data_IF_862938101093
#
_entry.id   IF_862938101093
#
_cell.length_a   1.000
_cell.length_b   1.000
_cell.length_c   1.000
_cell.angle_alpha   90.00
_cell.angle_beta   90.00
_cell.angle_gamma   90.00
#
_symmetry.space_group_name_H-M   'P 1'
#
loop_
_entity.id
_entity.type
_entity.pdbx_description
1 polymer ?
#
# COMPACT_ATOMS: atom_id res chain seq x y z
N UNK A 1 -16.26 -13.48 -4.15
CA UNK A 1 -14.62 -13.22 -4.23
C UNK A 1 -14.20 -12.05 -5.27
N UNK A 2 -13.47 -10.90 -4.33
CA UNK A 2 -13.34 -9.41 -4.73
C UNK A 2 -12.22 -9.49 -5.73
N UNK A 3 -13.02 -8.75 -6.85
CA UNK A 3 -12.45 -8.35 -8.35
C UNK A 3 -10.71 -8.40 -8.17
N UNK A 4 -9.95 -7.92 -6.80
CA UNK A 4 -8.86 -7.22 -6.30
C UNK A 4 -7.64 -8.84 -6.62
N UNK A 5 -8.44 -10.04 -5.94
CA UNK A 5 -7.85 -10.94 -5.93
C UNK A 5 -7.01 -11.54 -7.82
N UNK A 6 -7.49 -11.18 -8.70
CA UNK A 6 -6.65 -11.22 -9.93
C UNK A 6 -5.49 -10.45 -10.54
N UNK A 7 -4.96 -9.31 -8.99
CA UNK A 7 -4.34 -8.48 -9.64
C UNK A 7 -2.53 -8.85 -8.39
N UNK A 8 -2.87 -10.17 -7.84
CA UNK A 8 -2.13 -10.32 -7.01
C UNK A 8 -0.37 -10.60 -7.45
N UNK A 9 -0.71 -11.33 -8.70
CA UNK A 9 1.16 -10.47 -10.02
C UNK A 9 1.32 -9.23 -9.71
N UNK A 10 0.95 -8.36 -9.87
CA UNK A 10 1.16 -7.00 -9.79
C UNK A 10 1.90 -6.67 -8.24
N UNK A 11 1.33 -7.39 -7.49
CA UNK A 11 1.66 -6.82 -6.34
C UNK A 11 2.76 -8.11 -5.92
N UNK A 12 3.30 -9.07 -6.41
CA UNK A 12 4.67 -9.86 -6.31
C UNK A 12 5.65 -9.62 -7.01
N UNK A 13 5.55 -8.31 -8.35
CA UNK A 13 6.40 -7.67 -8.96
C UNK A 13 6.55 -6.65 -8.05
N UNK A 14 5.75 -6.14 -7.78
CA UNK A 14 6.19 -4.75 -7.08
C UNK A 14 6.98 -5.11 -5.71
N UNK A 15 7.04 -6.09 -5.11
CA UNK A 15 7.51 -6.86 -3.61
C UNK A 15 9.06 -7.07 -4.10
N UNK A 16 9.04 -7.91 -5.31
CA UNK A 16 10.59 -8.39 -5.74
C UNK A 16 11.67 -7.55 -6.65
N UNK A 17 10.90 -5.91 -6.90
CA UNK A 17 11.33 -4.92 -7.35
C UNK A 17 12.51 -4.46 -6.44
N UNK A 18 13.11 -3.79 -7.02
CA UNK A 18 14.14 -3.03 -6.75
C UNK A 18 14.18 -2.07 -5.70
N UNK A 19 13.34 -1.20 -5.65
CA UNK A 19 12.60 -0.16 -4.96
C UNK A 19 11.80 -0.82 -3.89
N UNK A 20 11.68 -2.47 -3.39
CA UNK A 20 10.94 -2.78 -2.65
C UNK A 20 11.65 -3.91 -1.91
N UNK A 21 12.89 -4.46 -2.50
CA UNK A 21 13.52 -5.49 -1.80
C UNK A 21 13.87 -5.32 -0.96
N UNK A 22 14.81 -4.03 -0.75
CA UNK A 22 15.30 -3.84 0.38
C UNK A 22 14.53 -3.34 1.47
N UNK A 23 13.75 -3.23 1.49
CA UNK A 23 12.57 -2.85 3.11
C UNK A 23 11.31 -3.95 3.33
N UNK A 24 11.86 -4.82 4.38
CA UNK A 24 10.65 -6.00 4.51
C UNK A 24 9.30 -4.49 5.32
N UNK A 25 9.69 -3.62 6.09
CA UNK A 25 8.50 -3.14 6.64
C UNK A 25 7.67 -2.70 5.18
N UNK A 26 8.17 -2.06 4.14
CA UNK A 26 7.30 -1.57 3.13
C UNK A 26 6.70 -3.05 2.07
N UNK A 27 7.22 -3.97 1.97
CA UNK A 27 6.81 -5.12 1.82
C UNK A 27 5.59 -5.78 2.36
N UNK A 28 5.93 -5.49 3.43
CA UNK A 28 4.35 -6.15 4.70
C UNK A 28 4.05 -5.29 4.57
N UNK A 29 4.29 -4.12 4.41
CA UNK A 29 2.98 -2.84 4.46
C UNK A 29 1.65 -2.50 3.02
N UNK A 30 2.42 -2.75 2.20
CA UNK A 30 1.67 -3.20 1.05
C UNK A 30 0.90 -3.83 0.99
N UNK A 31 1.52 -5.50 1.23
CA UNK A 31 0.37 -6.39 1.46
C UNK A 31 -0.67 -6.25 2.31
N UNK A 32 -0.43 -5.95 3.34
CA UNK A 32 -1.29 -5.79 4.64
C UNK A 32 -2.55 -5.08 3.95
N UNK A 33 -2.41 -3.68 2.84
CA UNK A 33 -3.07 -2.89 2.70
C UNK A 33 -3.86 -3.78 1.43
N UNK A 34 -2.83 -4.47 0.54
CA UNK A 34 -3.53 -5.18 -0.56
C UNK A 34 -5.22 -6.27 -0.06
N UNK A 35 -4.09 -7.05 1.28
CA UNK A 35 -5.28 -8.08 2.01
C UNK A 35 -6.17 -7.03 2.76
N UNK A 36 -6.31 -6.33 2.74
CA UNK A 36 -7.53 -5.93 3.24
C UNK A 36 -8.22 -4.77 2.21
N UNK A 37 -7.65 -4.83 1.22
CA UNK A 37 -8.72 -4.40 -0.03
C UNK A 37 -9.48 -5.72 -0.59
N UNK A 38 -8.30 -6.56 -0.88
CA UNK A 38 -9.11 -7.64 -1.10
C UNK A 38 -10.26 -8.14 -0.46
N UNK A 39 -10.04 -8.02 0.73
CA UNK A 39 -10.98 -8.45 1.91
C UNK A 39 -12.39 -7.95 1.82
N UNK A 40 -12.12 -6.48 1.31
CA UNK A 40 -13.15 -5.09 1.12
C UNK A 40 -13.49 -4.17 2.70
N UNK A 41 -11.78 -4.72 3.35
CA UNK A 41 -12.02 -4.04 5.00
C UNK A 41 -11.72 -2.93 4.66
N UNK A 42 -12.38 -1.76 5.51
CA UNK A 42 -12.26 -0.57 5.63
C UNK A 42 -11.13 -0.36 6.78
N UNK A 43 -10.01 0.69 6.33
CA UNK A 43 -8.89 0.89 7.04
C UNK A 43 -8.75 2.11 7.36
N UNK A 44 -8.87 2.08 8.82
CA UNK A 44 -8.91 3.80 9.37
C UNK A 44 -7.38 3.82 10.23
N UNK A 45 -6.82 4.75 10.34
CA UNK A 45 -5.38 5.19 10.49
C UNK A 45 -5.23 4.61 12.33
N UNK A 46 -6.12 4.81 12.91
CA UNK A 46 -6.22 3.92 14.04
C UNK A 46 -5.77 2.30 14.46
N UNK A 47 -6.80 1.75 13.53
CA UNK A 47 -6.44 0.40 12.91
C UNK A 47 -5.65 -0.22 12.45
N UNK A 48 -4.56 0.70 11.28
CA UNK A 48 -3.45 0.41 11.25
C UNK A 48 -2.34 0.76 12.11
N UNK A 49 -2.62 1.64 13.22
CA UNK A 49 -1.26 2.15 14.28
C UNK A 49 -1.65 1.20 14.96
N UNK A 50 -2.67 0.23 15.07
CA UNK A 50 -2.74 -1.06 15.88
C UNK A 50 -2.06 -2.07 15.48
N UNK A 51 -3.14 -2.76 14.45
CA UNK A 51 -2.90 -3.97 13.97
C UNK A 51 -1.93 -4.06 13.12
N UNK A 52 -0.79 -3.05 12.82
CA UNK A 52 0.09 -3.09 11.73
C UNK A 52 1.86 -2.47 12.47
N UNK A 53 1.58 -1.23 13.28
CA UNK A 53 2.80 -0.70 14.27
C UNK A 53 2.56 -1.45 15.43
N UNK A 54 1.69 -1.45 15.66
CA UNK A 54 1.65 -2.34 17.21
C UNK A 54 1.59 -1.40 17.73
N UNK A 55 1.22 -0.22 17.63
CA UNK A 55 0.77 0.88 18.88
C UNK A 55 -0.14 0.34 19.50
N UNK A 56 -0.25 1.48 21.30
CA UNK A 56 -1.20 1.48 22.04
C UNK A 56 -2.65 1.67 21.55
N UNK A 57 -3.62 1.47 21.86
CA UNK A 57 -4.91 1.67 21.89
C UNK A 57 -5.18 3.11 22.07
N UNK A 58 -4.41 3.82 23.00
CA UNK A 58 -4.05 5.24 23.41
C UNK A 58 -3.54 5.85 21.90
N UNK A 59 -3.19 5.09 21.05
CA UNK A 59 -2.71 6.07 19.57
C UNK A 59 -3.56 7.43 19.80
N UNK A 60 -2.97 8.25 19.11
CA UNK A 60 -3.69 9.69 18.67
C UNK A 60 -3.03 10.50 18.02
N UNK A 61 -3.86 10.29 16.73
CA UNK A 61 -3.47 10.64 14.98
C UNK A 61 -3.21 12.22 15.16
N UNK A 62 -3.45 12.89 15.86
CA UNK A 62 -3.09 13.92 15.62
C UNK A 62 -1.71 14.60 16.35
N UNK A 63 -1.01 13.62 16.95
CA UNK A 63 -0.19 13.91 18.03
C UNK A 63 1.25 12.59 17.34
N UNK A 64 0.51 11.51 16.82
CA UNK A 64 1.33 10.50 15.90
C UNK A 64 1.45 10.48 14.63
N UNK A 65 2.29 10.86 13.63
CA UNK A 65 2.34 10.50 12.13
C UNK A 65 2.39 9.72 11.56
N UNK A 66 3.09 8.21 12.15
CA UNK A 66 3.33 7.40 11.70
C UNK A 66 3.08 6.53 10.67
N UNK A 67 1.90 6.34 10.99
CA UNK A 67 0.95 5.82 9.82
C UNK A 67 0.85 7.14 8.75
N UNK A 68 0.48 8.16 8.51
CA UNK A 68 0.25 9.21 7.44
C UNK A 68 2.19 8.91 6.86
N UNK A 69 3.28 9.03 7.43
CA UNK A 69 4.19 8.98 7.26
C UNK A 69 4.59 8.08 6.23
N UNK A 70 4.29 6.42 6.73
CA UNK A 70 4.82 5.28 6.29
C UNK A 70 3.76 5.40 4.96
N UNK A 71 2.53 5.96 4.55
CA UNK A 71 1.40 5.99 3.74
C UNK A 71 2.08 6.80 2.71
N UNK A 72 2.61 7.95 3.20
CA UNK A 72 3.20 8.82 2.12
C UNK A 72 4.28 8.02 1.48
N UNK A 73 5.18 7.81 2.25
CA UNK A 73 6.52 7.38 1.30
C UNK A 73 6.05 5.94 0.97
N UNK A 74 5.26 4.94 1.17
CA UNK A 74 4.55 4.01 0.51
C UNK A 74 4.17 4.42 -0.91
N UNK A 75 3.43 5.47 -0.86
CA UNK A 75 3.08 6.02 -2.11
C UNK A 75 4.42 6.72 -3.11
N UNK A 76 5.73 7.20 -2.53
CA UNK A 76 6.28 7.41 -3.18
C UNK A 76 6.73 6.53 -4.00
N UNK A 77 7.37 5.39 -3.32
CA UNK A 77 7.92 3.62 -3.65
C UNK A 77 7.09 3.22 -4.68
N UNK A 78 5.64 3.24 -4.43
CA UNK A 78 5.08 2.88 -5.53
C UNK A 78 5.08 3.86 -7.16
N UNK A 79 5.23 5.26 -6.93
CA UNK A 79 5.77 6.34 -8.10
C UNK A 79 6.93 5.55 -8.78
N UNK A 80 8.23 5.98 -7.85
CA UNK A 80 9.49 5.32 -8.38
C UNK A 80 9.44 4.20 -8.59
N UNK A 81 8.57 2.84 -8.44
CA UNK A 81 8.24 1.59 -9.23
C UNK A 81 7.52 2.02 -10.45
N UNK A 82 6.85 1.99 -10.39
CA UNK A 82 6.10 2.70 -11.57
C UNK A 82 6.93 3.61 -12.91
N UNK A 83 7.29 4.45 -12.64
CA UNK A 83 8.22 5.18 -13.52
C UNK A 83 9.53 4.13 -13.65
N UNK A 84 9.73 3.10 -13.00
CA UNK A 84 10.96 2.14 -13.68
C UNK A 84 10.44 1.02 -14.49
N UNK A 85 10.40 -0.15 -13.42
CA UNK A 85 10.56 -1.61 -13.12
C UNK A 85 8.77 -1.62 -13.74
N UNK A 86 7.93 -0.97 -13.09
CA UNK A 86 6.56 -0.69 -13.62
C UNK A 86 6.33 -0.30 -14.45
N UNK A 87 6.89 0.09 -15.74
CA UNK A 87 6.18 1.14 -16.32
C UNK A 87 5.28 0.36 -17.43
N UNK A 88 5.53 -0.84 -17.92
CA UNK A 88 5.14 -1.62 -18.81
C UNK A 88 3.49 -2.27 -18.73
N UNK A 89 3.51 -2.27 -16.87
CA UNK A 89 2.63 -2.88 -16.42
C UNK A 89 0.79 -2.39 -17.23
N UNK A 90 -0.01 -3.45 -17.22
CA UNK A 90 -1.12 -2.86 -17.64
C UNK A 90 -2.24 -1.99 -16.33
N UNK A 91 -1.84 -2.47 -15.19
CA UNK A 91 -2.35 -2.22 -13.94
C UNK A 91 -1.33 -1.24 -13.01
N UNK A 92 -1.77 -1.00 -12.16
CA UNK A 92 -1.26 -0.18 -11.35
C UNK A 92 -2.19 0.13 -9.83
N UNK A 93 -1.24 -0.35 -8.74
CA UNK A 93 -1.58 -0.23 -7.35
C UNK A 93 -1.52 1.15 -6.66
N UNK A 94 -2.06 1.27 -6.46
CA UNK A 94 -2.56 2.87 -5.63
C UNK A 94 -3.20 2.94 -4.53
N UNK A 95 -2.70 3.88 -3.92
CA UNK A 95 -3.15 4.59 -2.56
C UNK A 95 -3.42 5.76 -2.64
N UNK A 96 -4.77 6.69 -3.00
CA UNK A 96 -5.74 7.81 -3.12
C UNK A 96 -4.81 8.58 -2.03
N UNK A 97 -4.93 9.97 -2.18
CA UNK A 97 -4.36 10.88 -1.62
C UNK A 97 -5.57 10.67 0.08
N UNK A 98 -5.31 11.02 1.12
CA UNK A 98 -6.18 10.58 2.42
C UNK A 98 -7.01 9.83 2.64
N UNK A 99 -6.66 8.37 1.88
CA UNK A 99 -6.96 7.23 2.03
C UNK A 99 -6.08 6.21 2.50
N UNK A 100 -6.24 5.28 3.28
CA UNK A 100 -5.89 4.26 3.26
C UNK A 100 -6.25 2.91 2.61
N UNK A 101 -6.77 3.44 1.41
CA UNK A 101 -7.23 1.84 1.05
C UNK A 101 -6.26 1.58 0.20
N UNK A 102 -5.77 0.31 -0.30
CA UNK A 102 -5.51 0.19 -1.86
C UNK A 102 -6.59 0.21 -2.93
N UNK A 103 -6.16 0.67 -3.88
CA UNK A 103 -7.48 0.38 -5.34
C UNK A 103 -6.32 -0.13 -6.47
N UNK A 104 -6.87 -0.61 -7.36
CA UNK A 104 -6.32 -1.37 -8.85
C UNK A 104 -6.90 -0.02 -9.83
N UNK A 105 -6.09 0.32 -10.70
CA UNK A 105 -6.24 1.27 -12.04
C UNK A 105 -5.31 1.23 -13.12
N UNK A 106 -6.01 1.39 -14.20
CA UNK A 106 -5.33 1.12 -15.72
C UNK A 106 -3.92 1.84 -15.07
N UNK A 107 -2.92 1.42 -16.16
CA UNK A 107 -1.55 2.00 -15.63
C UNK A 107 -1.10 3.28 -16.25
N UNK A 108 -2.12 3.40 -17.81
CA UNK A 108 -2.38 4.44 -18.78
C UNK A 108 -2.68 5.73 -18.35
N UNK A 109 -3.27 5.50 -17.18
CA UNK A 109 -4.50 6.40 -16.75
C UNK A 109 -3.36 7.73 -15.82
N UNK A 110 -2.48 7.49 -15.89
CA UNK A 110 -1.92 8.25 -14.36
C UNK A 110 -0.78 9.53 -14.44
#
# INVERSE_FOLDING_TARGET
MSDLTGYQKYLERILASNEFASSQTYRDFLKYLFEAAVQEKELKELTIAVDFFEKSADFNPAFDTTVRSHIYKLRKKLETYYLKEGREDKFRLRIPKGHYKLIVIPNAEA
#
